data_IF_680131963535
#
_entry.id   IF_680131963535
#
_cell.length_a   1.000
_cell.length_b   1.000
_cell.length_c   1.000
_cell.angle_alpha   90.00
_cell.angle_beta   90.00
_cell.angle_gamma   90.00
#
_symmetry.space_group_name_H-M   'P 1'
#
loop_
_entity.id
_entity.type
_entity.pdbx_description
1 polymer ?
#
# COMPACT_ATOMS: atom_id res chain seq x y z
N UNK A 1 43.12 -11.70 50.81
CA UNK A 1 42.08 -10.73 50.58
C UNK A 1 42.31 -10.72 48.83
N UNK A 2 40.63 -10.65 48.07
CA UNK A 2 40.51 -11.10 46.84
C UNK A 2 40.67 -9.56 46.07
N UNK A 3 40.58 -9.80 44.73
CA UNK A 3 41.00 -9.31 43.84
C UNK A 3 40.53 -9.42 42.81
N UNK A 4 39.31 -9.77 42.94
CA UNK A 4 38.57 -10.32 41.33
C UNK A 4 38.16 -9.33 40.27
N UNK A 5 38.67 -9.78 38.75
CA UNK A 5 39.20 -9.24 37.75
C UNK A 5 37.61 -8.27 37.21
N UNK A 6 37.50 -7.27 36.26
CA UNK A 6 36.64 -7.05 35.81
C UNK A 6 36.91 -7.18 34.40
N UNK A 7 36.04 -8.00 33.81
CA UNK A 7 35.80 -8.78 32.21
C UNK A 7 34.81 -7.41 31.99
N UNK A 8 35.34 -6.67 30.90
CA UNK A 8 34.46 -6.23 30.40
C UNK A 8 33.73 -7.05 29.01
N UNK A 9 33.18 -7.51 29.05
CA UNK A 9 32.20 -8.38 27.80
C UNK A 9 32.14 -6.88 26.86
N UNK A 10 32.19 -7.15 25.89
CA UNK A 10 32.37 -6.10 24.63
C UNK A 10 30.53 -6.67 23.45
N UNK A 11 29.48 -6.50 24.01
CA UNK A 11 28.55 -6.69 23.27
C UNK A 11 28.96 -6.57 22.24
N UNK A 12 29.09 -7.81 21.37
CA UNK A 12 28.79 -7.88 19.43
C UNK A 12 27.17 -7.85 19.54
N UNK A 13 27.05 -6.48 19.17
CA UNK A 13 25.21 -6.76 18.85
C UNK A 13 24.77 -6.36 17.59
N UNK A 14 24.87 -8.08 16.89
CA UNK A 14 24.35 -8.26 15.49
C UNK A 14 22.90 -7.81 15.93
N UNK A 15 22.38 -7.11 15.32
CA UNK A 15 21.35 -6.17 15.09
C UNK A 15 20.59 -7.31 14.71
N UNK A 16 19.65 -8.00 15.98
CA UNK A 16 18.60 -8.43 15.58
C UNK A 16 17.48 -7.71 14.53
N UNK A 17 16.79 -8.10 13.79
CA UNK A 17 15.51 -7.50 12.78
C UNK A 17 14.31 -7.01 13.66
N UNK A 18 13.69 -6.33 13.72
CA UNK A 18 12.48 -6.32 14.46
C UNK A 18 11.70 -6.68 14.96
N UNK A 19 10.81 -7.17 15.90
CA UNK A 19 10.14 -8.28 16.67
C UNK A 19 8.70 -8.02 15.63
N UNK A 20 8.05 -9.08 16.08
CA UNK A 20 7.16 -9.78 15.44
C UNK A 20 5.77 -8.36 15.88
N UNK A 21 5.97 -8.15 17.02
CA UNK A 21 5.06 -7.01 17.95
C UNK A 21 5.51 -5.47 17.37
N UNK A 22 6.28 -5.75 17.13
CA UNK A 22 6.67 -4.49 16.79
C UNK A 22 6.35 -3.62 14.85
N UNK A 23 6.19 -4.73 14.10
CA UNK A 23 5.86 -4.62 13.14
C UNK A 23 4.10 -4.98 13.05
N UNK A 24 3.89 -5.29 13.94
CA UNK A 24 2.06 -5.30 14.13
C UNK A 24 1.70 -3.85 14.73
N UNK A 25 2.58 -2.83 15.32
CA UNK A 25 2.63 -1.71 15.49
C UNK A 25 2.70 -0.75 14.67
N UNK A 26 3.79 -0.85 13.88
CA UNK A 26 4.22 -0.33 13.03
C UNK A 26 3.08 -0.47 11.74
N UNK A 27 2.41 -1.22 11.61
CA UNK A 27 1.33 -1.41 10.25
C UNK A 27 -0.16 -0.66 11.22
N UNK A 28 -0.05 -0.99 12.53
CA UNK A 28 -1.57 -0.32 12.72
C UNK A 28 -1.11 1.55 12.70
N UNK A 29 -0.09 1.75 12.75
CA UNK A 29 0.60 3.43 12.61
C UNK A 29 -0.20 3.95 11.00
N UNK A 30 -0.50 2.66 10.09
CA UNK A 30 -0.61 3.54 8.66
C UNK A 30 -2.29 3.05 8.95
N UNK A 31 -2.95 2.24 9.78
CA UNK A 31 -4.45 1.99 10.07
C UNK A 31 -4.37 0.91 8.85
N UNK A 32 -3.00 -0.46 8.84
CA UNK A 32 -3.11 -1.72 8.35
C UNK A 32 -3.06 -2.68 9.27
N UNK A 33 -3.71 -4.12 9.30
CA UNK A 33 -3.37 -4.99 9.81
C UNK A 33 -2.65 -5.66 9.01
N UNK A 34 -1.26 -5.97 10.05
CA UNK A 34 -0.16 -6.71 9.46
C UNK A 34 -0.42 -8.06 8.51
N UNK A 35 -1.32 -8.80 9.07
CA UNK A 35 -1.99 -9.62 7.93
C UNK A 35 -2.28 -9.29 6.73
N UNK A 36 -2.62 -8.40 6.70
CA UNK A 36 -3.26 -8.05 4.95
C UNK A 36 -2.10 -7.24 4.08
N UNK A 37 -0.72 -7.16 5.17
CA UNK A 37 0.26 -6.57 3.96
C UNK A 37 0.55 -7.49 2.98
N UNK A 38 0.20 -7.62 1.87
CA UNK A 38 0.83 -8.45 0.93
C UNK A 38 1.61 -7.77 -0.07
N UNK A 39 2.68 -8.41 -0.86
CA UNK A 39 3.17 -8.31 -1.89
C UNK A 39 3.57 -9.28 -2.91
N UNK A 40 3.95 -8.62 -4.09
CA UNK A 40 3.63 -9.51 -5.20
C UNK A 40 4.81 -8.83 -6.02
N UNK A 41 5.71 -10.19 -6.82
CA UNK A 41 6.67 -9.20 -7.66
C UNK A 41 6.00 -9.88 -9.25
N UNK A 42 6.25 -8.65 -10.03
CA UNK A 42 5.86 -8.28 -11.23
C UNK A 42 6.67 -7.67 -12.60
N UNK A 43 7.34 -8.67 -13.00
CA UNK A 43 8.14 -8.45 -13.91
C UNK A 43 7.87 -7.02 -14.56
N UNK A 44 9.00 -6.17 -14.61
CA UNK A 44 9.03 -4.84 -15.31
C UNK A 44 8.35 -3.69 -14.24
N UNK A 45 7.84 -4.16 -13.17
CA UNK A 45 7.24 -3.31 -12.20
C UNK A 45 8.03 -3.00 -11.39
N UNK A 46 7.49 -1.98 -10.08
CA UNK A 46 8.71 -1.33 -8.99
C UNK A 46 6.84 -1.19 -8.33
N UNK A 47 7.44 -1.49 -7.06
CA UNK A 47 6.41 -0.87 -5.73
C UNK A 47 6.09 0.87 -5.77
N UNK A 48 5.40 1.14 -5.58
CA UNK A 48 5.10 2.61 -5.67
C UNK A 48 5.29 3.22 -4.22
N UNK A 49 6.39 3.94 -4.21
CA UNK A 49 6.56 4.55 -2.65
C UNK A 49 5.36 5.17 -2.32
N UNK A 50 5.56 5.38 -1.38
CA UNK A 50 3.96 5.57 -0.74
C UNK A 50 2.52 5.40 -1.08
N UNK A 51 2.33 4.42 -2.18
CA UNK A 51 1.03 4.08 -2.28
C UNK A 51 0.40 3.03 -1.68
N UNK A 52 1.01 2.27 -0.68
CA UNK A 52 0.37 1.62 0.42
C UNK A 52 -0.12 1.79 1.32
N UNK A 53 -1.14 1.38 1.91
CA UNK A 53 -1.97 1.51 2.80
C UNK A 53 -3.47 0.93 2.94
N UNK A 54 -4.07 1.82 3.90
CA UNK A 54 -5.63 1.09 3.90
C UNK A 54 -6.30 1.22 2.72
N UNK A 55 -7.46 0.11 1.85
CA UNK A 55 -8.46 -0.05 1.02
C UNK A 55 -9.10 0.05 1.67
N UNK A 56 -10.41 0.60 0.96
CA UNK A 56 -11.99 0.96 2.04
C UNK A 56 -11.78 1.57 3.75
N UNK A 57 -12.25 0.37 4.11
CA UNK A 57 -12.91 0.33 5.87
C UNK A 57 -11.54 -0.41 6.81
N UNK A 58 -11.09 -1.34 6.33
CA UNK A 58 -9.89 -2.03 7.04
C UNK A 58 -8.95 -2.89 5.96
N UNK A 59 -9.08 -2.61 4.79
CA UNK A 59 -8.11 -3.66 3.88
C UNK A 59 -7.08 -2.81 3.86
N UNK A 60 -6.09 -3.30 2.84
CA UNK A 60 -4.99 -3.24 2.31
C UNK A 60 -5.14 -2.95 1.01
N UNK A 61 -4.00 -2.11 0.35
CA UNK A 61 -3.83 -1.64 -0.91
C UNK A 61 -2.43 -1.27 -0.67
N UNK A 62 -1.93 -1.93 -2.55
CA UNK A 62 -0.32 -1.18 -2.96
C UNK A 62 -0.50 -0.79 -4.58
N UNK A 63 0.27 0.08 -5.10
CA UNK A 63 0.45 -0.16 -6.17
C UNK A 63 1.62 -0.55 -7.10
N UNK A 64 1.61 -1.07 -7.76
CA UNK A 64 3.47 -1.28 -8.62
C UNK A 64 2.93 -0.54 -10.11
N UNK A 65 4.34 -0.01 -10.19
CA UNK A 65 4.10 0.72 -11.37
C UNK A 65 5.25 0.53 -12.40
N UNK A 66 5.35 0.18 -13.63
CA UNK A 66 6.47 0.39 -15.12
C UNK A 66 6.53 0.91 -15.14
N UNK A 67 8.02 1.35 -15.68
CA UNK A 67 8.94 2.12 -16.45
C UNK A 67 8.19 3.19 -17.10
N UNK A 68 7.32 2.55 -17.74
CA UNK A 68 6.42 2.91 -18.84
C UNK A 68 4.80 3.59 -18.73
N UNK A 69 4.69 3.38 -17.51
CA UNK A 69 3.53 4.51 -16.25
C UNK A 69 2.54 3.42 -16.42
N UNK A 70 2.58 2.08 -16.69
CA UNK A 70 1.43 1.25 -16.17
C UNK A 70 1.17 1.45 -14.76
N UNK A 71 0.32 1.07 -13.89
CA UNK A 71 -0.09 0.96 -12.87
C UNK A 71 -0.74 -0.45 -12.80
N UNK A 72 -0.51 -1.25 -11.77
CA UNK A 72 -1.41 -2.56 -11.27
C UNK A 72 -0.96 -1.95 -9.89
N UNK A 73 -2.37 -2.59 -9.55
CA UNK A 73 -3.12 -2.40 -8.13
C UNK A 73 -3.61 -3.67 -7.30
N UNK A 74 -2.69 -3.76 -6.46
CA UNK A 74 -2.86 -5.09 -5.22
C UNK A 74 -4.17 -4.53 -4.20
N UNK A 75 -4.84 -5.24 -4.03
CA UNK A 75 -5.88 -4.59 -2.58
C UNK A 75 -6.04 -6.02 -2.19
N UNK A 76 -6.27 -6.46 -0.84
CA UNK A 76 -6.39 -7.40 -0.08
C UNK A 76 -7.42 -6.96 1.22
N UNK A 77 -8.74 -7.65 1.37
CA UNK A 77 -9.62 -7.70 2.05
C UNK A 77 -10.04 -8.75 2.68
N UNK A 78 -10.95 -8.67 4.04
CA UNK A 78 -11.64 -9.91 4.94
C UNK A 78 -12.82 -9.99 4.63
N UNK A 79 -12.76 -10.51 3.28
CA UNK A 79 -13.89 -11.56 2.56
C UNK A 79 -14.23 -12.73 1.70
N UNK A 80 -14.99 -13.03 1.02
CA UNK A 80 -15.38 -13.96 -0.10
C UNK A 80 -15.70 -12.66 -1.14
N UNK A 81 -15.20 -14.17 -2.23
CA UNK A 81 -16.83 -13.38 -3.57
C UNK A 81 -17.34 -14.27 -4.10
N UNK A 82 -18.53 -14.02 -4.25
CA UNK A 82 -19.71 -15.27 -4.75
C UNK A 82 -19.96 -14.53 -5.90
N UNK A 83 -20.82 -15.78 -7.19
CA UNK A 83 -21.20 -15.04 -8.15
C UNK A 83 -22.57 -13.61 -7.81
N UNK A 84 -22.81 -14.01 -6.83
CA UNK A 84 -23.80 -13.35 -6.78
C UNK A 84 -23.23 -11.60 -6.70
N UNK A 85 -22.19 -11.91 -5.60
CA UNK A 85 -21.56 -10.59 -4.60
C UNK A 85 -20.56 -10.09 -6.10
N UNK A 86 -20.13 -10.44 -6.76
CA UNK A 86 -18.67 -10.19 -8.05
C UNK A 86 -19.61 -9.16 -8.98
N UNK A 87 -20.42 -9.63 -9.40
CA UNK A 87 -20.46 -8.15 -10.69
C UNK A 87 -21.37 -6.46 -9.50
N UNK A 88 -21.47 -6.81 -8.49
CA UNK A 88 -21.74 -5.41 -7.10
C UNK A 88 -20.66 -5.04 -6.71
N UNK A 89 -18.97 -5.54 -6.48
CA UNK A 89 -18.33 -5.55 -5.95
C UNK A 89 -17.64 -4.14 -7.09
N UNK A 90 -17.05 -3.31 -6.65
CA UNK A 90 -17.12 -1.99 -7.67
C UNK A 90 -15.23 -3.03 -7.78
N UNK A 91 -14.67 -2.00 -9.26
CA UNK A 91 -13.12 -2.73 -9.54
C UNK A 91 -12.85 -1.45 -9.14
N UNK A 92 -11.36 -1.71 -8.25
CA UNK A 92 -10.53 -0.34 -7.84
C UNK A 92 -9.64 0.54 -9.09
N UNK A 93 -10.12 1.80 -8.87
CA UNK A 93 -9.98 2.98 -9.57
C UNK A 93 -10.56 3.01 -10.66
N UNK A 94 -11.84 2.83 -11.02
CA UNK A 94 -12.34 2.64 -11.77
C UNK A 94 -13.12 4.32 -11.99
N UNK A 95 -13.36 4.78 -13.26
CA UNK A 95 -13.34 6.17 -13.20
C UNK A 95 -15.24 6.35 -13.42
N UNK A 96 -15.83 5.23 -13.65
CA UNK A 96 -17.31 5.47 -14.29
C UNK A 96 -17.86 5.09 -12.42
N UNK A 97 -18.39 5.95 -11.88
CA UNK A 97 -18.88 5.74 -10.94
C UNK A 97 -20.50 4.55 -11.45
N UNK A 98 -20.93 3.27 -11.10
CA UNK A 98 -22.20 2.54 -11.27
C UNK A 98 -21.37 1.86 -12.73
N UNK A 99 -20.63 2.14 -13.23
CA UNK A 99 -20.23 1.12 -14.40
C UNK A 99 -20.45 -0.49 -14.01
N UNK A 100 -21.34 -1.26 -14.30
CA UNK A 100 -21.82 -2.57 -14.13
C UNK A 100 -20.13 -3.11 -14.43
N UNK A 101 -19.96 -4.06 -13.51
CA UNK A 101 -18.89 -5.60 -13.31
C UNK A 101 -19.41 -6.44 -14.11
N UNK A 102 -18.49 -7.04 -14.91
CA UNK A 102 -18.83 -8.23 -15.31
C UNK A 102 -17.76 -9.22 -14.93
N UNK A 103 -18.50 -10.57 -14.38
CA UNK A 103 -18.05 -11.35 -13.91
C UNK A 103 -17.35 -12.48 -15.06
N UNK A 104 -16.07 -13.47 -14.85
CA UNK A 104 -16.45 -14.62 -15.49
C UNK A 104 -15.56 -15.22 -14.84
N UNK A 105 -15.84 -16.48 -14.40
CA UNK A 105 -15.00 -17.50 -13.42
C UNK A 105 -14.01 -18.04 -14.43
N UNK A 106 -12.66 -18.39 -13.66
CA UNK A 106 -11.49 -18.52 -14.47
C UNK A 106 -10.77 -19.07 -13.61
N UNK A 107 -10.68 -20.69 -13.80
CA UNK A 107 -10.04 -21.49 -12.41
C UNK A 107 -9.88 -21.13 -11.34
N UNK A 108 -9.44 -21.21 -10.40
CA UNK A 108 -9.88 -20.56 -8.56
C UNK A 108 -10.35 -18.95 -8.84
N UNK A 109 -10.26 -18.40 -9.53
CA UNK A 109 -10.62 -17.10 -9.66
C UNK A 109 -11.41 -16.36 -10.52
N UNK A 110 -11.46 -15.35 -10.47
CA UNK A 110 -12.79 -14.45 -11.77
C UNK A 110 -11.92 -13.51 -12.25
N UNK A 111 -12.29 -13.26 -13.70
CA UNK A 111 -11.90 -12.25 -14.42
C UNK A 111 -12.61 -11.12 -14.36
N UNK A 112 -12.42 -10.46 -14.11
CA UNK A 112 -13.38 -8.89 -14.00
C UNK A 112 -13.64 -7.79 -14.88
N UNK A 113 -14.46 -7.06 -15.22
CA UNK A 113 -13.84 -5.96 -16.25
C UNK A 113 -15.47 -4.95 -15.74
N UNK A 114 -14.81 -3.89 -15.68
CA UNK A 114 -15.80 -2.49 -15.30
C UNK A 114 -14.78 -1.43 -16.09
N UNK A 115 -15.89 -0.57 -16.42
CA UNK A 115 -15.43 0.83 -17.45
C UNK A 115 -14.12 0.54 -17.74
N UNK A 116 -12.88 1.16 -17.51
CA UNK A 116 -11.58 1.47 -18.50
C UNK A 116 -10.83 0.61 -17.58
N UNK A 117 -11.48 -0.54 -16.64
CA UNK A 117 -10.35 -1.54 -15.28
C UNK A 117 -10.66 -2.75 -15.50
N UNK A 118 -9.88 -3.29 -15.35
CA UNK A 118 -10.10 -4.96 -15.13
C UNK A 118 -8.94 -5.55 -14.35
N UNK A 119 -9.80 -6.71 -13.90
CA UNK A 119 -8.85 -7.47 -12.91
C UNK A 119 -9.10 -9.10 -12.64
N UNK A 120 -8.01 -9.67 -11.93
CA UNK A 120 -8.11 -10.70 -11.63
C UNK A 120 -8.37 -10.92 -9.70
N UNK A 121 -9.29 -11.80 -9.49
CA UNK A 121 -9.63 -11.50 -8.22
C UNK A 121 -9.78 -13.27 -7.34
N UNK A 122 -9.37 -13.47 -6.68
CA UNK A 122 -9.28 -15.00 -6.25
C UNK A 122 -9.40 -15.38 -4.54
N UNK A 123 -9.74 -15.37 -4.28
CA UNK A 123 -10.16 -15.89 -2.60
C UNK A 123 -9.53 -16.88 -1.71
N UNK A 124 -8.68 -16.88 -0.89
CA UNK A 124 -7.83 -17.65 0.07
C UNK A 124 -7.80 -17.66 1.16
N UNK A 125 -8.87 -18.00 1.64
CA UNK A 125 -9.02 -18.74 3.02
C UNK A 125 -10.14 -17.52 3.25
N UNK A 126 -10.15 -16.75 4.13
CA UNK A 126 -11.34 -15.58 4.67
C UNK A 126 -10.37 -14.55 3.64
N UNK A 127 -9.47 -14.34 3.01
CA UNK A 127 -8.97 -13.46 2.22
C UNK A 127 -9.61 -13.21 1.24
N UNK A 128 -9.74 -11.59 0.28
CA UNK A 128 -10.04 -11.90 -1.02
C UNK A 128 -8.64 -10.89 -1.85
N UNK A 129 -8.08 -11.36 -2.50
CA UNK A 129 -6.44 -10.95 -3.09
C UNK A 129 -7.21 -10.40 -4.23
N UNK A 130 -6.69 -9.01 -4.96
CA UNK A 130 -7.02 -8.68 -5.87
C UNK A 130 -6.03 -7.71 -6.83
N UNK A 131 -6.11 -7.80 -7.80
CA UNK A 131 -5.14 -7.44 -8.62
C UNK A 131 -5.34 -6.51 -9.87
N UNK A 132 -5.84 -5.51 -9.95
CA UNK A 132 -6.38 -4.41 -11.14
C UNK A 132 -5.22 -3.83 -11.59
N UNK A 133 -5.73 -3.63 -13.19
CA UNK A 133 -5.18 -3.00 -13.48
C UNK A 133 -6.07 -2.11 -15.35
N UNK A 134 -5.32 -1.39 -15.97
CA UNK A 134 -6.32 -0.32 -16.76
C UNK A 134 -6.55 -1.61 -18.62
N UNK A 135 -7.57 -1.11 -18.48
CA UNK A 135 -7.30 -2.41 -19.87
C UNK A 135 -7.10 -2.27 -20.98
N UNK A 136 -6.52 -2.79 -21.92
CA UNK A 136 -5.67 -2.77 -22.80
C UNK A 136 -4.05 -2.30 -22.35
N UNK A 137 -4.04 -1.89 -21.57
CA UNK A 137 -2.40 -2.01 -20.77
C UNK A 137 -1.82 -2.69 -20.08
N UNK A 138 -2.71 -3.33 -19.18
CA UNK A 138 -2.73 -5.08 -18.93
C UNK A 138 -2.69 -6.17 -19.65
N UNK A 139 -2.92 -7.22 -19.05
CA UNK A 139 -3.29 -8.82 -19.26
C UNK A 139 -4.13 -9.44 -18.30
N UNK A 140 -5.45 -10.33 -18.56
CA UNK A 140 -5.63 -11.11 -17.83
C UNK A 140 -4.44 -11.91 -16.99
N UNK A 141 -3.90 -12.51 -18.42
CA UNK A 141 -2.41 -13.60 -17.83
C UNK A 141 -1.82 -12.50 -16.61
N UNK A 142 -1.28 -11.33 -17.09
CA UNK A 142 -0.62 -10.97 -15.88
C UNK A 142 -1.06 -10.66 -14.38
N UNK A 143 -2.61 -10.18 -14.73
CA UNK A 143 -2.89 -9.74 -13.83
C UNK A 143 -3.43 -11.20 -12.81
N UNK A 144 -3.61 -12.12 -13.49
CA UNK A 144 -3.67 -13.51 -12.48
C UNK A 144 -2.34 -14.05 -12.17
N UNK A 145 -1.24 -14.36 -13.09
CA UNK A 145 -0.02 -14.49 -12.48
C UNK A 145 0.56 -13.68 -11.25
N UNK A 146 0.24 -12.15 -11.15
CA UNK A 146 0.00 -11.73 -10.50
C UNK A 146 -0.86 -11.90 -9.16
N UNK A 147 -1.82 -11.99 -8.98
CA UNK A 147 -3.15 -12.48 -7.73
C UNK A 147 -2.56 -13.91 -7.29
N UNK A 148 -2.19 -14.93 -8.18
CA UNK A 148 -1.36 -16.28 -7.60
C UNK A 148 -0.18 -15.48 -7.24
N UNK A 149 1.20 -14.60 -7.14
CA UNK A 149 2.23 -14.36 -6.83
C UNK A 149 1.95 -13.81 -4.87
N UNK A 150 0.90 -13.39 -5.22
CA UNK A 150 0.71 -12.63 -3.79
C UNK A 150 1.01 -13.18 -2.92
N UNK A 151 1.87 -12.51 -1.69
CA UNK A 151 1.98 -13.33 -0.53
C UNK A 151 1.92 -12.64 0.40
N UNK A 152 1.85 -12.82 1.98
CA UNK A 152 1.97 -11.84 3.00
C UNK A 152 3.35 -11.61 3.06
N UNK A 153 3.46 -10.02 3.00
CA UNK A 153 5.22 -9.87 3.27
C UNK A 153 6.25 -10.48 4.31
N UNK A 154 7.07 -10.82 4.46
CA UNK A 154 7.74 -11.31 5.33
C UNK A 154 8.50 -10.23 6.07
N UNK A 155 9.10 -10.62 7.32
CA UNK A 155 9.41 -9.59 8.55
C UNK A 155 10.43 -8.82 7.81
N UNK A 156 11.11 -9.05 6.64
CA UNK A 156 12.63 -8.18 6.41
C UNK A 156 11.64 -7.09 5.06
N UNK A 157 10.61 -7.71 4.57
CA UNK A 157 9.53 -6.75 3.67
C UNK A 157 9.12 -5.40 4.25
N UNK A 158 8.39 -6.22 5.85
CA UNK A 158 7.71 -5.53 6.26
C UNK A 158 8.14 -3.98 7.04
N UNK A 159 9.59 -4.53 7.32
CA UNK A 159 10.84 -4.00 7.68
C UNK A 159 11.29 -2.51 6.69
N UNK A 160 11.03 -2.70 5.81
CA UNK A 160 11.82 -1.54 4.90
C UNK A 160 10.47 -1.12 4.24
N UNK A 161 9.26 -1.31 4.62
CA UNK A 161 7.85 -0.99 3.75
C UNK A 161 7.53 -0.39 4.42
N UNK A 162 6.90 -0.67 6.25
CA UNK A 162 6.53 0.14 7.17
C UNK A 162 7.51 1.04 7.81
N UNK A 163 6.60 2.44 8.14
CA UNK A 163 7.28 3.56 8.98
C UNK A 163 7.74 3.03 10.15
N UNK A 164 9.11 3.78 10.49
CA UNK A 164 9.32 2.99 11.85
C UNK A 164 8.42 3.20 12.86
N UNK A 165 8.47 2.41 14.28
CA UNK A 165 7.87 2.77 15.04
C UNK A 165 8.15 4.08 15.62
N UNK A 166 6.68 5.05 15.89
CA UNK A 166 7.14 6.00 17.18
C UNK A 166 8.14 5.69 18.70
N UNK A 167 9.18 6.00 18.47
CA UNK A 167 9.86 5.77 19.63
C UNK A 167 11.53 5.15 19.39
N UNK A 168 12.09 5.54 18.32
CA UNK A 168 12.90 6.13 17.60
C UNK A 168 13.43 7.01 16.35
N UNK A 169 13.05 8.16 17.44
CA UNK A 169 13.40 9.44 17.28
C UNK A 169 15.33 9.79 16.34
N UNK A 170 15.14 9.39 16.00
CA UNK A 170 16.73 10.38 15.11
C UNK A 170 16.05 10.93 13.95
N UNK A 171 15.61 12.51 14.06
CA UNK A 171 15.12 12.65 12.78
C UNK A 171 14.00 13.52 13.13
N UNK A 172 13.84 14.05 14.44
CA UNK A 172 12.73 15.26 14.67
C UNK A 172 13.98 16.27 14.61
N UNK A 173 14.24 16.31 13.04
CA UNK A 173 14.50 18.02 12.48
C UNK A 173 13.42 18.14 13.44
N UNK A 174 13.22 19.39 13.52
CA UNK A 174 12.08 20.62 13.63
C UNK A 174 12.25 20.97 12.17
N UNK A 175 11.43 20.37 11.18
CA UNK A 175 10.92 21.10 10.11
C UNK A 175 9.96 22.09 10.71
N UNK A 176 10.25 23.22 11.47
CA UNK A 176 9.47 24.41 11.50
C UNK A 176 9.43 24.35 9.78
N UNK A 177 7.79 24.64 10.31
CA UNK A 177 7.16 24.64 8.68
C UNK A 177 7.71 25.56 8.23
N UNK A 178 8.13 26.10 6.84
CA UNK A 178 8.80 27.12 6.10
C UNK A 178 7.63 28.50 6.89
N UNK A 179 8.41 29.40 7.59
CA UNK A 179 7.64 30.37 8.08
C UNK A 179 6.35 30.95 7.07
N UNK A 180 5.36 30.28 7.16
CA UNK A 180 4.01 31.21 5.81
C UNK A 180 4.55 33.00 6.32
N UNK A 181 5.63 32.54 4.86
CA UNK A 181 5.34 34.44 4.38
C UNK A 181 4.12 35.33 4.46
N UNK A 182 4.02 36.04 5.47
CA UNK A 182 3.23 36.95 4.94
C UNK A 182 1.21 36.57 5.06
N UNK A 183 0.65 35.89 5.83
CA UNK A 183 -0.58 35.94 6.26
C UNK A 183 -0.83 36.88 7.37
N UNK A 184 -1.54 37.77 6.41
CA UNK A 184 -2.13 39.42 7.04
C UNK A 184 -3.14 38.66 8.43
N UNK A 185 -2.61 39.47 9.48
CA UNK A 185 -3.28 39.18 11.18
C UNK A 185 -4.91 39.47 10.51
N UNK A 186 -5.02 39.52 9.45
CA UNK A 186 -7.03 39.86 8.88
C UNK A 186 -6.77 40.23 7.51
N UNK A 187 -7.40 38.65 6.88
CA UNK A 187 -7.66 38.43 5.86
C UNK A 187 -8.12 36.65 5.43
N UNK A 188 -8.95 36.45 4.94
CA UNK A 188 -9.79 35.47 4.56
C UNK A 188 -8.66 33.97 3.97
N UNK A 189 -7.52 34.20 4.14
CA UNK A 189 -6.24 32.75 4.15
C UNK A 189 -6.08 32.65 2.63
N UNK A 190 -6.96 33.62 1.84
CA UNK A 190 -6.72 33.55 -0.10
C UNK A 190 -5.11 33.82 -0.45
N UNK A 191 -4.24 33.03 -1.15
CA UNK A 191 -3.19 33.92 -1.56
C UNK A 191 -3.69 35.24 -2.57
N UNK A 192 -3.33 35.96 -2.62
CA UNK A 192 -3.25 36.86 -3.93
C UNK A 192 -2.98 37.02 -5.20
N UNK A 193 -4.43 36.76 -5.74
CA UNK A 193 -3.50 36.61 -7.10
C UNK A 193 -4.36 37.66 -8.35
N UNK A 194 -3.74 38.83 -7.61
CA UNK A 194 -3.40 40.23 -8.44
C UNK A 194 -2.22 39.83 -9.68
N UNK A 195 -2.95 39.37 -10.83
CA UNK A 195 -2.80 39.44 -11.69
C UNK A 195 -2.61 41.12 -12.71
N UNK A 196 -1.40 41.76 -13.02
CA UNK A 196 -1.60 43.24 -13.30
C UNK A 196 -1.79 42.71 -14.73
N UNK A 197 -2.34 44.19 -15.66
CA UNK A 197 -3.42 44.06 -16.51
C UNK A 197 -2.12 44.04 -17.76
N UNK A 198 -1.55 43.24 -18.32
CA UNK A 198 -0.89 42.98 -19.34
C UNK A 198 -1.43 41.69 -20.07
N UNK A 199 -1.76 41.22 -21.36
CA UNK A 199 -2.19 40.15 -22.32
C UNK A 199 -1.28 40.34 -23.08
#
# INVERSE_FOLDING_TARGET
MAGAGVVLVAGCGSAAGPSDAELVERARQIGVDKELVHVMELKGFRRAVGAMGVYGDDGFQDVYVSDTGVDVRLTVERRGLTVADCPRLPIPAMDVAGAGVRCVQDGDGWRRTGGDRQEYAVTRGDLLVRVSGQVGRTTFGLLRDAAAGAKPASPAQLDEMLPPANGSGSGGGEISPPPRGDLPPHGDGAPDNHVGPGG
#
